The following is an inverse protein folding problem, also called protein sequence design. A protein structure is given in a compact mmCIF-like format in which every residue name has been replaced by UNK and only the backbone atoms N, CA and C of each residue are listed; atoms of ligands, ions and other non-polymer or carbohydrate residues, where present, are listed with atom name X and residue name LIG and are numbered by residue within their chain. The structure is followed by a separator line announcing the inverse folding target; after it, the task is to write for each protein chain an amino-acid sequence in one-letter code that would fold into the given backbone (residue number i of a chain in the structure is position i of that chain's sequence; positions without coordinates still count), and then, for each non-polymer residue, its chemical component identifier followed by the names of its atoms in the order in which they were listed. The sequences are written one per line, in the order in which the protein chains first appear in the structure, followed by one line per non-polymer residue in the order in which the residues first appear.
data_IF_011009624192
#
_entry.id   IF_011009624192
#
_cell.length_a   1.000
_cell.length_b   1.000
_cell.length_c   1.000
_cell.angle_alpha   90.00
_cell.angle_beta   90.00
_cell.angle_gamma   90.00
#
_symmetry.space_group_name_H-M   'P 1'
#
loop_
_entity.id
_entity.type
_entity.pdbx_description
1 polymer ?
#
# COMPACT_ATOMS: atom_id res chain seq x y z
N UNK A 1 10.30 7.49 -24.30
CA UNK A 1 11.84 7.87 -24.09
C UNK A 1 11.57 9.09 -22.90
N UNK A 2 10.51 10.18 -22.99
CA UNK A 2 10.73 11.07 -21.63
C UNK A 2 10.96 10.87 -20.64
N UNK A 3 10.58 9.81 -20.13
CA UNK A 3 10.78 9.21 -18.66
C UNK A 3 12.03 9.07 -18.24
N UNK A 4 12.91 8.76 -19.37
CA UNK A 4 13.97 8.16 -19.05
C UNK A 4 15.05 8.81 -19.18
N UNK A 5 15.10 10.24 -19.76
CA UNK A 5 15.24 11.61 -20.12
C UNK A 5 15.32 12.23 -18.91
N UNK A 6 13.31 12.46 -18.15
CA UNK A 6 13.83 12.96 -16.52
C UNK A 6 14.67 12.43 -15.88
N UNK A 7 14.37 11.10 -15.68
CA UNK A 7 15.09 10.41 -14.88
C UNK A 7 16.80 10.42 -14.69
N UNK A 8 17.04 10.10 -15.82
CA UNK A 8 18.87 10.79 -15.91
C UNK A 8 19.22 11.97 -15.62
N UNK A 9 17.94 13.12 -16.18
CA UNK A 9 18.30 14.77 -15.90
C UNK A 9 19.14 14.94 -13.92
N UNK A 10 17.47 13.92 -13.27
CA UNK A 10 17.37 13.85 -11.96
C UNK A 10 18.92 12.88 -12.00
N UNK A 11 19.17 12.72 -12.07
CA UNK A 11 20.36 12.32 -11.57
C UNK A 11 21.52 12.95 -11.89
N UNK A 12 21.68 13.54 -12.82
CA UNK A 12 22.87 14.63 -13.51
C UNK A 12 22.46 15.39 -12.37
N UNK A 13 21.08 16.24 -12.05
CA UNK A 13 21.50 17.31 -11.11
C UNK A 13 21.49 17.17 -9.98
N UNK A 14 21.60 16.02 -9.22
CA UNK A 14 22.03 15.57 -8.42
C UNK A 14 23.77 15.36 -8.18
N UNK A 15 24.37 14.51 -9.09
CA UNK A 15 26.09 14.38 -9.48
C UNK A 15 26.33 16.07 -8.93
N UNK A 16 26.07 16.81 -9.66
CA UNK A 16 26.24 18.27 -10.04
C UNK A 16 26.40 18.98 -8.47
N UNK A 17 24.92 18.49 -8.03
CA UNK A 17 24.82 19.27 -6.49
C UNK A 17 25.77 18.62 -5.43
N UNK A 18 25.85 17.45 -5.21
CA UNK A 18 26.79 16.32 -4.57
C UNK A 18 27.90 16.94 -4.89
N UNK A 19 28.77 17.39 -5.81
CA UNK A 19 29.96 17.30 -6.21
C UNK A 19 30.22 18.76 -5.47
N UNK A 20 29.40 19.89 -5.75
CA UNK A 20 29.29 21.24 -5.18
C UNK A 20 29.40 21.15 -4.00
N UNK A 21 28.73 20.62 -3.24
CA UNK A 21 28.50 20.04 -1.80
C UNK A 21 30.26 19.86 -1.21
N UNK A 22 30.44 18.66 -1.78
CA UNK A 22 31.90 18.36 -1.99
C UNK A 22 32.89 19.50 -1.77
N UNK A 23 32.66 20.43 -2.93
CA UNK A 23 33.37 20.79 -2.84
C UNK A 23 34.17 22.21 -1.85
N UNK A 24 32.48 22.89 -1.28
CA UNK A 24 32.48 23.77 -0.53
C UNK A 24 32.95 23.20 1.17
N UNK A 25 32.73 22.34 1.39
CA UNK A 25 33.16 21.89 2.31
C UNK A 25 34.78 21.55 2.23
N UNK A 26 35.84 22.40 2.77
CA UNK A 26 37.20 22.00 2.83
C UNK A 26 37.81 20.90 3.67
N UNK A 27 37.14 20.28 4.72
CA UNK A 27 38.12 19.11 5.91
C UNK A 27 37.89 18.04 4.93
N UNK A 28 39.16 17.34 4.94
CA UNK A 28 39.27 15.63 4.17
C UNK A 28 38.15 14.79 4.83
N UNK A 29 38.22 14.95 6.02
CA UNK A 29 37.76 14.16 7.17
C UNK A 29 36.24 13.73 6.59
N UNK A 30 35.13 15.00 6.62
CA UNK A 30 33.83 15.82 6.60
C UNK A 30 33.79 15.36 5.42
N UNK A 31 34.25 15.75 4.11
CA UNK A 31 34.03 14.70 2.83
C UNK A 31 34.10 13.20 2.89
N UNK A 32 34.94 12.42 3.37
CA UNK A 32 34.77 10.89 3.31
C UNK A 32 33.30 10.95 3.57
N UNK A 33 32.35 11.06 4.68
CA UNK A 33 31.65 11.28 4.92
C UNK A 33 29.95 11.52 4.20
N UNK A 34 30.12 12.28 3.74
CA UNK A 34 29.19 13.31 2.60
C UNK A 34 29.51 12.47 1.44
N UNK A 35 30.68 11.67 1.31
CA UNK A 35 30.90 11.09 -0.18
C UNK A 35 30.24 9.86 0.22
N UNK A 36 30.45 8.78 1.12
CA UNK A 36 29.18 7.92 1.09
C UNK A 36 28.18 8.10 1.79
N UNK A 37 27.71 9.03 2.19
CA UNK A 37 25.78 9.26 2.08
C UNK A 37 25.28 9.45 0.73
N UNK A 38 26.29 10.15 0.13
CA UNK A 38 25.62 10.83 -1.43
C UNK A 38 25.94 9.57 -2.40
N UNK A 39 26.84 8.84 -2.07
CA UNK A 39 26.45 7.30 -3.06
C UNK A 39 25.44 6.73 -2.53
N UNK A 40 24.88 6.38 -1.24
CA UNK A 40 24.08 5.99 -0.77
C UNK A 40 22.64 6.40 -1.23
N UNK A 41 22.52 7.98 -1.25
CA UNK A 41 21.54 8.95 -1.81
C UNK A 41 21.40 8.66 -3.28
N UNK A 42 22.45 8.18 -4.08
CA UNK A 42 22.82 7.92 -5.39
C UNK A 42 21.84 6.64 -5.37
N UNK A 43 22.37 5.69 -4.52
CA UNK A 43 21.80 4.02 -4.81
C UNK A 43 20.40 4.36 -5.04
N UNK A 44 19.54 5.02 -3.73
CA UNK A 44 18.27 5.54 -3.64
C UNK A 44 17.95 6.07 -4.99
N UNK A 45 18.05 7.01 -5.19
CA UNK A 45 17.28 7.51 -6.82
C UNK A 45 17.75 6.52 -7.84
N UNK A 46 18.11 5.77 -7.87
CA UNK A 46 18.71 4.50 -8.98
C UNK A 46 17.61 3.65 -9.02
N UNK A 47 17.19 3.23 -7.21
CA UNK A 47 16.12 2.46 -6.87
C UNK A 47 14.69 3.06 -7.61
N UNK A 48 14.56 3.83 -7.71
CA UNK A 48 13.28 4.19 -7.66
C UNK A 48 12.47 3.95 -8.69
N UNK A 49 13.13 4.42 -10.31
CA UNK A 49 12.75 3.70 -11.27
C UNK A 49 12.72 2.22 -11.80
N UNK A 50 13.48 1.44 -11.00
CA UNK A 50 14.11 0.06 -11.03
C UNK A 50 12.88 -0.34 -10.46
N UNK A 51 11.96 -0.13 -9.52
CA UNK A 51 10.91 -0.44 -8.52
C UNK A 51 9.53 -0.10 -9.61
N UNK A 52 9.64 1.15 -10.19
CA UNK A 52 8.82 1.54 -10.79
C UNK A 52 8.64 0.50 -12.31
N UNK A 53 9.64 0.50 -12.85
CA UNK A 53 9.82 -0.49 -14.19
C UNK A 53 9.71 -1.73 -14.02
N UNK A 54 9.98 -2.36 -12.55
CA UNK A 54 9.49 -3.89 -12.41
C UNK A 54 8.14 -4.10 -11.66
N UNK A 55 7.43 -3.08 -10.94
CA UNK A 55 6.00 -3.05 -10.46
C UNK A 55 5.15 -2.72 -11.95
N UNK A 56 5.31 -2.21 -13.51
CA UNK A 56 4.93 -2.35 -14.33
C UNK A 56 4.71 -3.78 -15.09
N UNK A 57 5.96 -4.57 -14.93
CA UNK A 57 6.06 -5.94 -15.63
C UNK A 57 5.38 -6.86 -14.68
N UNK A 58 5.33 -6.59 -13.32
CA UNK A 58 5.04 -7.34 -12.88
C UNK A 58 3.92 -6.87 -11.83
N UNK A 59 2.50 -7.88 -12.53
CA UNK A 59 1.21 -7.06 -11.89
C UNK A 59 1.00 -7.67 -10.27
N UNK A 60 1.75 -7.17 -9.35
CA UNK A 60 2.12 -7.44 -7.96
C UNK A 60 0.23 -8.09 -7.57
N UNK A 61 -0.37 -7.34 -8.10
CA UNK A 61 -1.83 -7.79 -7.87
C UNK A 61 -2.41 -8.86 -8.72
N UNK A 62 -1.76 -9.65 -9.52
CA UNK A 62 -1.91 -10.56 -10.33
C UNK A 62 -1.59 -12.12 -9.00
N UNK A 63 -0.09 -11.42 -8.68
CA UNK A 63 0.91 -12.33 -7.88
C UNK A 63 -0.10 -12.70 -6.58
N UNK A 64 -0.30 -11.67 -5.95
CA UNK A 64 -1.29 -12.07 -4.53
C UNK A 64 -2.56 -11.89 -4.92
N UNK A 65 -2.96 -12.20 -6.03
CA UNK A 65 -4.02 -13.11 -6.27
C UNK A 65 -4.24 -14.41 -6.52
N UNK A 66 -2.56 -14.86 -6.73
CA UNK A 66 -2.60 -16.47 -7.18
C UNK A 66 -1.84 -16.92 -6.13
N UNK A 67 -1.28 -16.44 -5.29
CA UNK A 67 -0.37 -16.60 -3.73
C UNK A 67 -1.30 -16.88 -2.50
N UNK A 68 -2.16 -15.63 -2.83
CA UNK A 68 -3.30 -15.44 -1.73
C UNK A 68 -4.59 -16.64 -2.16
N UNK A 69 -4.70 -17.70 -1.92
CA UNK A 69 -6.14 -18.66 -2.03
C UNK A 69 -7.48 -17.65 -1.39
N UNK A 70 -7.11 -16.36 -0.87
CA UNK A 70 -8.34 -15.13 -0.90
C UNK A 70 -8.53 -14.71 -1.55
N UNK A 71 -9.64 -15.21 -2.74
CA UNK A 71 -10.27 -14.88 -3.16
C UNK A 71 -11.18 -13.68 -2.41
N UNK A 72 -11.25 -12.62 -2.69
CA UNK A 72 -11.92 -11.75 -1.82
C UNK A 72 -12.97 -11.67 -2.69
N UNK A 73 -13.74 -12.72 -2.45
CA UNK A 73 -15.28 -12.58 -3.34
C UNK A 73 -16.16 -11.18 -2.98
N UNK A 74 -15.42 -10.49 -2.79
CA UNK A 74 -16.41 -9.65 -2.12
C UNK A 74 -18.10 -9.25 -3.08
N UNK A 75 -18.74 -10.28 -3.61
CA UNK A 75 -19.87 -9.84 -4.16
C UNK A 75 -21.11 -10.41 -4.04
N UNK A 76 -21.21 -11.39 -3.65
CA UNK A 76 -22.21 -12.53 -3.92
C UNK A 76 -22.79 -13.34 -2.79
N UNK A 77 -21.77 -14.19 -2.24
CA UNK A 77 -21.81 -15.33 -0.99
C UNK A 77 -22.06 -14.63 -0.03
N UNK A 78 -21.14 -13.81 0.44
CA UNK A 78 -20.98 -13.13 1.64
C UNK A 78 -22.07 -12.29 1.90
N UNK A 79 -22.98 -11.75 0.96
CA UNK A 79 -24.02 -10.92 0.85
C UNK A 79 -25.26 -11.72 1.39
N UNK A 80 -25.36 -12.70 0.88
CA UNK A 80 -26.36 -13.91 1.53
C UNK A 80 -26.50 -14.20 2.23
N UNK A 81 -25.33 -14.78 2.80
CA UNK A 81 -24.72 -15.10 4.01
C UNK A 81 -24.93 -13.68 4.89
N UNK A 82 -24.83 -12.87 5.31
CA UNK A 82 -24.96 -11.58 6.15
C UNK A 82 -26.94 -11.20 5.75
N UNK A 83 -27.33 -11.61 4.79
CA UNK A 83 -28.69 -11.39 4.51
C UNK A 83 -29.40 -12.23 5.32
N UNK A 84 -29.27 -13.54 4.93
CA UNK A 84 -29.68 -14.78 6.00
C UNK A 84 -29.68 -14.59 7.56
N UNK A 85 -28.27 -14.13 7.72
CA UNK A 85 -28.05 -13.91 9.24
C UNK A 85 -29.04 -12.62 9.84
N UNK A 86 -29.35 -11.69 9.09
CA UNK A 86 -30.38 -10.62 9.54
C UNK A 86 -32.06 -10.92 9.44
N UNK A 87 -31.88 -11.82 8.46
CA UNK A 87 -33.62 -12.23 8.95
C UNK A 87 -33.84 -13.29 10.06
N UNK A 88 -32.84 -14.25 10.14
CA UNK A 88 -32.45 -15.16 11.59
C UNK A 88 -33.01 -14.50 13.29
N UNK A 89 -31.82 -13.32 12.83
CA UNK A 89 -31.86 -12.25 13.90
C UNK A 89 -33.60 -11.31 14.05
N UNK A 90 -33.78 -10.72 12.75
CA UNK A 90 -35.26 -10.34 12.69
C UNK A 90 -35.96 -11.17 13.49
N UNK A 91 -36.53 -12.53 13.07
CA UNK A 91 -37.66 -13.50 13.64
C UNK A 91 -37.21 -14.37 14.78
N UNK A 92 -35.68 -14.11 15.92
CA UNK A 92 -35.52 -14.38 17.38
C UNK A 92 -36.04 -13.01 17.98
N UNK A 93 -35.80 -11.71 17.61
CA UNK A 93 -36.53 -10.94 18.17
C UNK A 93 -37.75 -10.50 17.94
N UNK A 94 -38.36 -10.52 17.07
CA UNK A 94 -39.82 -9.99 17.04
C UNK A 94 -40.70 -11.92 17.61
N UNK A 95 -40.57 -12.90 17.71
CA UNK A 95 -40.35 -14.13 18.65
C UNK A 95 -40.85 -13.38 20.05
N UNK A 96 -39.60 -13.13 20.51
CA UNK A 96 -39.60 -12.62 21.84
C UNK A 96 -40.14 -11.50 22.34
N UNK A 97 -40.06 -10.95 21.39
CA UNK A 97 -41.44 -9.69 21.72
C UNK A 97 -43.09 -9.78 21.73
N UNK A 98 -43.02 -10.53 20.99
CA UNK A 98 -44.71 -11.59 20.82
C UNK A 98 -45.27 -11.91 22.32
N UNK A 99 -43.90 -13.13 22.61
CA UNK A 99 -43.84 -13.50 23.65
C UNK A 99 -44.49 -12.62 25.07
N UNK A 100 -43.18 -11.56 24.90
CA UNK A 100 -43.36 -10.59 26.04
C UNK A 100 -44.75 -10.05 25.93
N UNK A 101 -45.83 -10.17 24.76
CA UNK A 101 -46.34 -9.12 24.41
C UNK A 101 -48.05 -9.87 25.07
N UNK A 102 -47.72 -10.87 24.95
CA UNK A 102 -48.84 -12.08 25.28
C UNK A 102 -48.83 -12.45 26.66
N UNK A 103 -47.71 -12.31 27.68
CA UNK A 103 -47.29 -12.84 28.82
C UNK A 103 -48.20 -11.16 29.63
N UNK A 104 -48.23 -10.28 28.96
CA UNK A 104 -48.16 -8.27 29.58
C UNK A 104 -50.09 -8.17 29.63
N UNK A 105 -50.26 -8.81 28.12
CA UNK A 105 -52.20 -8.71 28.30
C UNK A 105 -53.01 -9.42 29.11
N UNK A 106 -52.27 -11.12 29.41
CA UNK A 106 -53.01 -11.88 30.36
C UNK A 106 -53.11 -11.24 32.20
N UNK A 107 -53.20 -10.34 32.41
CA UNK A 107 -53.22 -10.06 33.99
C UNK A 107 -54.55 -9.47 34.33
#
# INVERSE_FOLDING_TARGET
MEFVYGYIRNISIFMIVTTLILNIFPEKSSKKYIKLFAGFLLLMLIFNPIVKYKKNNINVDKIISEYSHVKIDKNSNLENSVNKFREDLFERISEKYEDESEKNNGN
#
